data_IF_952757092074
#
_entry.id   IF_952757092074
#
_cell.length_a   1.000
_cell.length_b   1.000
_cell.length_c   1.000
_cell.angle_alpha   90.00
_cell.angle_beta   90.00
_cell.angle_gamma   90.00
#
_symmetry.space_group_name_H-M   'P 1'
#
loop_
_entity.id
_entity.type
_entity.pdbx_description
1 polymer ?
#
# COMPACT_ATOMS: atom_id res chain seq x y z
N UNK A 1 5.01 19.01 7.64
CA UNK A 1 4.80 17.85 8.88
C UNK A 1 6.62 17.68 8.76
N UNK A 2 7.05 17.43 9.76
CA UNK A 2 8.79 16.64 9.98
C UNK A 2 8.53 15.43 9.28
N UNK A 3 10.35 15.62 9.40
CA UNK A 3 10.52 14.33 8.28
C UNK A 3 10.30 12.64 9.71
N UNK A 4 10.07 12.78 11.30
CA UNK A 4 10.26 12.13 11.96
C UNK A 4 8.96 11.67 12.35
N UNK A 5 7.72 12.73 11.67
CA UNK A 5 6.09 11.77 11.09
C UNK A 5 6.27 10.88 10.11
N UNK A 6 6.84 11.53 8.73
CA UNK A 6 6.71 10.95 7.95
C UNK A 6 7.72 9.36 7.64
N UNK A 7 8.92 9.38 9.07
CA UNK A 7 9.70 8.10 8.90
C UNK A 7 8.51 7.35 9.91
N UNK A 8 7.97 7.52 10.57
CA UNK A 8 7.37 6.86 11.73
C UNK A 8 5.74 6.21 10.82
N UNK A 9 5.49 6.84 10.24
CA UNK A 9 4.40 6.76 8.89
C UNK A 9 4.64 5.51 7.93
N UNK A 10 6.42 5.40 7.39
CA UNK A 10 6.67 4.52 6.55
C UNK A 10 7.54 3.25 7.63
N UNK A 11 7.92 3.35 9.09
CA UNK A 11 7.75 2.11 9.44
C UNK A 11 6.62 1.36 9.77
N UNK A 12 5.92 2.26 10.29
CA UNK A 12 4.78 1.56 10.54
C UNK A 12 4.15 0.34 9.38
N UNK A 13 3.96 0.90 7.88
CA UNK A 13 3.64 0.60 6.42
C UNK A 13 4.61 -0.57 6.42
N UNK A 14 5.99 -0.30 6.43
CA UNK A 14 6.90 -1.93 6.19
C UNK A 14 6.46 -2.76 7.00
N UNK A 15 6.21 -2.55 8.52
CA UNK A 15 5.96 -3.77 9.68
C UNK A 15 4.63 -4.10 8.62
N UNK A 16 3.79 -3.76 8.78
CA UNK A 16 2.13 -4.09 8.18
C UNK A 16 2.02 -4.38 7.01
N UNK A 17 3.23 -4.36 5.73
CA UNK A 17 3.15 -5.01 4.90
C UNK A 17 3.92 -6.45 5.13
N UNK A 18 5.15 -6.19 6.08
CA UNK A 18 5.82 -7.71 6.12
C UNK A 18 4.86 -8.43 6.77
N UNK A 19 3.96 -8.12 7.90
CA UNK A 19 2.87 -8.90 8.28
C UNK A 19 1.60 -9.36 7.76
N UNK A 20 1.13 -8.44 6.86
CA UNK A 20 -0.41 -8.82 6.31
C UNK A 20 -0.36 -8.54 5.14
N UNK A 21 0.63 -8.33 3.98
CA UNK A 21 0.76 -8.48 2.61
C UNK A 21 1.18 -9.81 1.82
N UNK A 22 0.28 -10.39 1.17
CA UNK A 22 -0.26 -11.75 0.88
C UNK A 22 0.57 -11.91 -0.94
N UNK A 23 -0.17 -10.77 -1.66
CA UNK A 23 0.31 -10.51 -2.97
C UNK A 23 -0.03 -9.28 -3.34
N UNK A 24 0.70 -8.75 -4.22
CA UNK A 24 0.35 -7.45 -5.27
C UNK A 24 0.54 -7.69 -6.70
N UNK A 25 -0.85 -7.64 -7.14
CA UNK A 25 -0.33 -7.24 -8.56
C UNK A 25 -1.00 -5.84 -9.05
N UNK A 26 -0.81 -5.66 -10.76
CA UNK A 26 -0.91 -3.93 -10.81
C UNK A 26 -1.28 -4.90 -12.69
N UNK A 27 -1.94 -3.17 -12.52
CA UNK A 27 -2.45 -3.50 -14.67
C UNK A 27 -3.42 -1.71 -14.33
N UNK A 28 -2.40 -1.63 -15.47
CA UNK A 28 -2.86 -0.28 -16.00
C UNK A 28 -2.17 0.94 -14.67
N UNK A 29 -3.15 1.53 -14.35
CA UNK A 29 -2.98 2.50 -13.19
C UNK A 29 -3.55 2.16 -12.03
N UNK A 30 -3.64 0.77 -11.53
CA UNK A 30 -4.79 0.07 -10.71
C UNK A 30 -3.25 -1.30 -10.04
N UNK A 31 -3.75 -0.66 -8.71
CA UNK A 31 -2.79 -1.75 -7.91
C UNK A 31 -3.50 -2.73 -7.04
N UNK A 32 -3.36 -4.19 -7.12
CA UNK A 32 -4.29 -5.09 -6.04
C UNK A 32 -3.64 -5.81 -5.25
N UNK A 33 -3.85 -5.45 -3.77
CA UNK A 33 -3.36 -6.15 -2.58
C UNK A 33 -4.12 -6.85 -1.96
N UNK A 34 -3.71 -8.30 -1.75
CA UNK A 34 -4.45 -9.14 -1.21
C UNK A 34 -3.85 -9.19 0.52
N UNK A 35 -4.44 -9.33 1.41
CA UNK A 35 -4.38 -9.67 3.05
C UNK A 35 -5.21 -10.80 3.29
N UNK A 36 -4.74 -11.13 4.74
CA UNK A 36 -5.69 -12.17 5.43
C UNK A 36 -7.05 -11.72 5.20
N UNK A 37 -7.95 -12.23 5.56
CA UNK A 37 -9.39 -12.05 5.60
C UNK A 37 -9.69 -11.04 7.20
N UNK A 38 -10.16 -9.98 6.44
CA UNK A 38 -10.56 -9.05 7.63
C UNK A 38 -9.46 -7.89 8.21
N UNK A 39 -7.87 -8.05 7.01
CA UNK A 39 -7.29 -7.06 7.42
C UNK A 39 -6.85 -6.09 6.37
N UNK A 40 -7.78 -6.07 5.41
CA UNK A 40 -7.32 -5.28 4.32
C UNK A 40 -7.60 -3.53 4.55
N UNK A 41 -8.71 -3.45 5.71
CA UNK A 41 -8.72 -2.14 6.15
C UNK A 41 -8.28 -1.53 6.60
N UNK A 42 -7.11 -2.25 7.63
CA UNK A 42 -6.04 -2.11 8.79
C UNK A 42 -5.15 -1.64 8.23
N UNK A 43 -4.77 -2.36 6.45
CA UNK A 43 -3.82 -2.39 5.97
C UNK A 43 -3.43 -0.87 4.82
N UNK A 44 -4.86 -0.97 4.53
CA UNK A 44 -5.67 0.48 3.76
C UNK A 44 -4.97 1.45 4.53
N UNK A 45 -5.37 2.05 5.96
CA UNK A 45 -5.33 2.67 6.26
C UNK A 45 -4.03 2.94 6.60
N UNK A 46 -2.67 2.25 6.68
CA UNK A 46 -1.64 2.57 7.09
C UNK A 46 -1.10 3.22 5.52
N UNK A 47 -1.80 2.64 4.45
CA UNK A 47 -0.96 3.23 2.87
C UNK A 47 -1.66 4.68 3.36
N UNK A 48 -2.51 5.13 3.39
CA UNK A 48 -3.07 6.21 3.37
C UNK A 48 -2.63 7.27 4.09
N UNK A 49 -2.08 6.84 5.18
CA UNK A 49 -1.25 7.35 6.40
C UNK A 49 -0.34 7.68 5.76
N UNK A 50 0.70 6.77 4.95
CA UNK A 50 2.31 6.81 4.42
C UNK A 50 1.89 7.80 3.63
N UNK A 51 0.71 8.29 3.19
CA UNK A 51 0.82 9.52 1.71
C UNK A 51 1.88 9.18 0.53
N UNK A 52 1.96 7.94 0.35
CA UNK A 52 2.65 7.72 -0.85
C UNK A 52 2.13 8.47 -2.27
N UNK A 53 3.24 9.17 -3.14
CA UNK A 53 3.14 9.91 -4.07
C UNK A 53 2.91 8.91 -5.13
N UNK A 54 1.83 9.12 -5.90
CA UNK A 54 1.45 9.02 -6.53
C UNK A 54 0.05 8.00 -6.54
N UNK A 55 -0.49 7.80 -5.40
CA UNK A 55 -1.43 7.00 -4.81
C UNK A 55 -2.99 8.01 -4.89
N UNK A 56 -3.58 7.83 -5.59
CA UNK A 56 -5.13 8.69 -5.57
C UNK A 56 -5.96 8.36 -4.13
N UNK A 57 -5.96 7.52 -4.06
CA UNK A 57 -6.66 7.05 -3.16
C UNK A 57 -7.46 5.21 -2.79
N UNK A 58 -7.36 4.67 -1.58
CA UNK A 58 -7.34 3.25 -1.78
C UNK A 58 -8.79 3.17 -1.41
N UNK A 59 -9.25 1.70 -2.31
CA UNK A 59 -10.48 1.33 -1.92
C UNK A 59 -10.13 -0.11 -0.88
N UNK A 60 -11.07 -0.67 0.40
CA UNK A 60 -10.83 -1.77 1.13
C UNK A 60 -12.05 -2.91 1.32
N UNK A 61 -11.77 -3.59 1.01
CA UNK A 61 -13.14 -4.79 1.32
C UNK A 61 -12.36 -5.56 2.47
N UNK A 62 -12.63 -6.66 2.45
CA UNK A 62 -12.28 -7.35 3.82
C UNK A 62 -11.04 -8.09 3.73
N UNK A 63 -9.99 -8.61 2.23
CA UNK A 63 -9.15 -9.21 1.78
C UNK A 63 -8.37 -8.55 1.03
N UNK A 64 -8.70 -7.53 0.17
CA UNK A 64 -8.59 -7.23 -0.90
C UNK A 64 -8.09 -5.65 -0.59
N UNK A 65 -7.47 -4.80 -1.39
CA UNK A 65 -7.16 -3.57 -1.42
C UNK A 65 -7.22 -3.09 -2.63
N UNK A 66 -8.17 -2.20 -3.46
CA UNK A 66 -7.38 -1.42 -4.46
C UNK A 66 -7.24 -0.03 -4.37
N UNK A 67 -5.83 0.21 -4.83
CA UNK A 67 -4.94 1.72 -4.88
C UNK A 67 -5.21 1.99 -6.33
N UNK A 68 -5.61 3.65 -6.04
CA UNK A 68 -5.59 4.00 -7.56
C UNK A 68 -4.78 5.32 -7.70
N UNK A 69 -3.71 4.84 -8.44
CA UNK A 69 -2.81 5.73 -8.85
C UNK A 69 -2.72 6.56 -10.19
N UNK A 70 -1.80 7.58 -10.03
CA UNK A 70 -1.83 8.61 -11.27
C UNK A 70 -1.09 8.17 -12.59
N UNK A 71 -0.98 6.48 -12.89
CA UNK A 71 -0.70 6.25 -14.29
C UNK A 71 0.19 4.72 -14.22
N UNK A 72 0.35 4.48 -15.60
CA UNK A 72 1.12 2.76 -15.41
C UNK A 72 2.64 2.72 -14.51
N UNK A 73 3.19 3.99 -14.79
CA UNK A 73 4.56 3.68 -13.86
C UNK A 73 4.60 4.39 -12.91
N UNK A 74 4.09 4.53 -12.29
CA UNK A 74 3.17 5.02 -10.40
C UNK A 74 3.03 3.63 -10.42
N UNK A 75 2.00 2.84 -10.78
CA UNK A 75 1.47 1.67 -10.31
C UNK A 75 2.62 0.56 -9.98
N UNK A 76 3.29 0.57 -11.06
CA UNK A 76 4.65 -0.24 -11.01
C UNK A 76 5.66 -0.05 -9.97
N UNK A 77 6.07 1.45 -9.55
CA UNK A 77 6.85 2.04 -8.71
C UNK A 77 5.95 1.17 -7.30
N UNK A 78 4.88 1.63 -7.13
CA UNK A 78 4.05 1.11 -6.02
C UNK A 78 4.08 -0.09 -5.47
N UNK A 79 3.86 -1.06 -6.92
CA UNK A 79 4.17 -2.34 -6.50
C UNK A 79 5.42 -2.62 -5.91
N UNK A 80 6.02 -2.12 -6.57
CA UNK A 80 7.56 -2.58 -6.16
C UNK A 80 7.81 -2.15 -4.98
N UNK A 81 7.71 -0.99 -4.63
CA UNK A 81 8.12 -0.66 -3.04
C UNK A 81 7.40 -1.42 -2.09
N UNK A 82 6.12 -1.74 -2.39
CA UNK A 82 5.13 -2.67 -1.04
C UNK A 82 5.94 -4.15 -1.37
N UNK A 83 5.99 -4.65 -2.21
CA UNK A 83 6.59 -5.83 -1.97
C UNK A 83 8.33 -5.86 -1.94
N UNK A 84 8.97 -4.62 -2.15
CA UNK A 84 10.06 -4.19 -0.78
C UNK A 84 9.91 -4.44 0.38
N UNK A 85 9.03 -3.85 0.73
CA UNK A 85 8.79 -4.13 2.23
C UNK A 85 8.29 -5.38 2.78
N UNK A 86 8.09 -6.41 2.03
CA UNK A 86 8.13 -8.13 2.60
C UNK A 86 9.08 -8.45 2.64
N UNK A 87 10.50 -8.20 1.90
CA UNK A 87 11.29 -8.86 2.00
C UNK A 87 12.28 -8.46 3.29
#
# INVERSE_FOLDING_TARGET
VSGQYRQASENRLSTLCRELLVSVAHAENDVVLRTPPGAAQFLASAIDQARIEGVLGTIAGDDTILLITTGTEQATAISDLLLGYTR
#
